data_IF_861188235955
#
_entry.id   IF_861188235955
#
_cell.length_a   1.000
_cell.length_b   1.000
_cell.length_c   1.000
_cell.angle_alpha   90.00
_cell.angle_beta   90.00
_cell.angle_gamma   90.00
#
_symmetry.space_group_name_H-M   'P 1'
#
loop_
_entity.id
_entity.type
_entity.pdbx_description
1 polymer ?
#
# COMPACT_ATOMS: atom_id res chain seq x y z
N UNK A 1 15.82 -18.91 -4.13
CA UNK A 1 15.40 -17.60 -4.19
C UNK A 1 14.69 -17.57 -3.72
N UNK A 2 13.96 -15.86 -2.53
CA UNK A 2 12.89 -15.68 -2.33
C UNK A 2 12.00 -15.42 -2.82
N UNK A 3 10.98 -15.41 -2.42
CA UNK A 3 9.03 -15.26 -3.29
C UNK A 3 9.25 -13.26 -2.86
N UNK A 4 9.03 -12.74 -3.79
CA UNK A 4 8.94 -11.22 -3.52
C UNK A 4 7.93 -10.98 -2.76
N UNK A 5 8.39 -10.11 -1.24
CA UNK A 5 7.47 -9.74 -0.22
C UNK A 5 6.24 -8.60 -1.37
N UNK A 6 4.84 -9.20 -0.27
CA UNK A 6 3.69 -8.16 -1.45
C UNK A 6 2.67 -7.61 0.37
N UNK A 7 2.77 -6.59 -0.25
CA UNK A 7 1.86 -6.02 0.57
C UNK A 7 1.05 -5.64 -0.08
N UNK A 8 -0.66 -6.04 1.01
CA UNK A 8 -1.87 -5.39 0.39
C UNK A 8 -1.98 -4.05 0.78
N UNK A 9 -1.93 -2.92 -0.18
CA UNK A 9 -2.62 -1.73 0.54
C UNK A 9 -4.08 -1.16 0.22
N UNK A 10 -5.13 -2.63 0.23
CA UNK A 10 -6.90 -2.01 -0.10
C UNK A 10 -7.38 -1.21 0.75
N UNK A 11 -6.58 -1.77 2.18
CA UNK A 11 -7.33 -1.29 3.57
C UNK A 11 -7.22 0.61 3.46
N UNK A 12 -5.58 0.82 3.19
CA UNK A 12 -5.17 2.59 2.92
C UNK A 12 -5.99 3.41 1.95
N UNK A 13 -6.30 2.28 0.90
CA UNK A 13 -6.78 2.80 -0.61
C UNK A 13 -8.67 3.11 0.09
N UNK A 14 -8.96 2.31 1.00
CA UNK A 14 -10.53 2.29 1.20
C UNK A 14 -10.83 3.65 2.19
N UNK A 15 -9.45 3.42 3.02
CA UNK A 15 -9.32 4.55 4.15
C UNK A 15 -9.09 5.44 3.85
N UNK A 16 -8.78 6.15 3.00
CA UNK A 16 -8.07 7.39 1.81
C UNK A 16 -9.84 8.14 1.88
N UNK A 17 -11.16 7.53 2.08
CA UNK A 17 -12.17 8.21 1.82
C UNK A 17 -12.89 8.55 3.21
N UNK A 18 -12.09 8.57 4.00
CA UNK A 18 -12.29 8.43 5.79
C UNK A 18 -11.73 9.47 6.49
N UNK A 19 -12.05 10.41 6.98
CA UNK A 19 -12.21 11.43 7.64
C UNK A 19 -10.80 10.99 8.76
N UNK A 20 -10.94 10.15 9.21
CA UNK A 20 -10.09 10.22 10.42
C UNK A 20 -8.90 8.39 10.20
N UNK A 21 -7.78 8.67 9.89
CA UNK A 21 -6.96 6.97 10.22
C UNK A 21 -7.23 6.12 11.40
N UNK A 22 -7.43 4.98 11.61
CA UNK A 22 -7.46 4.44 12.51
C UNK A 22 -6.12 3.60 12.45
N UNK A 23 -5.55 3.51 13.84
CA UNK A 23 -4.16 2.84 14.40
C UNK A 23 -3.40 1.72 13.55
N UNK A 24 -4.47 0.93 12.89
CA UNK A 24 -4.22 0.05 12.05
C UNK A 24 -3.79 0.74 10.65
N UNK A 25 -4.43 1.49 10.34
CA UNK A 25 -3.81 2.50 9.25
C UNK A 25 -2.62 3.29 8.59
N UNK A 26 -2.40 3.57 10.23
CA UNK A 26 -1.05 4.08 10.60
C UNK A 26 -0.13 3.40 10.41
N UNK A 27 -0.22 1.77 11.21
CA UNK A 27 0.83 1.37 10.75
C UNK A 27 1.06 0.20 9.49
N UNK A 28 -0.15 -0.02 8.63
CA UNK A 28 0.18 0.20 7.25
C UNK A 28 0.82 1.02 6.48
N UNK A 29 0.15 2.56 6.57
CA UNK A 29 1.09 3.15 6.23
C UNK A 29 2.51 3.49 6.42
N UNK A 30 3.38 3.15 7.62
CA UNK A 30 3.98 3.19 7.79
C UNK A 30 5.17 2.13 7.16
N UNK A 31 4.56 0.52 6.98
CA UNK A 31 5.09 -0.11 6.67
C UNK A 31 4.93 -0.11 5.24
N UNK A 32 3.85 0.55 4.22
CA UNK A 32 4.43 1.00 2.72
C UNK A 32 5.30 2.29 2.99
N UNK A 33 5.77 3.16 3.74
CA UNK A 33 6.64 3.84 3.89
C UNK A 33 8.21 3.08 3.62
N UNK A 34 8.29 2.23 4.54
CA UNK A 34 9.43 1.38 4.95
C UNK A 34 10.24 0.53 4.01
N UNK A 35 9.36 -0.35 3.46
CA UNK A 35 9.05 -1.02 1.97
C UNK A 35 9.11 -0.53 0.87
N UNK A 36 8.84 1.05 0.59
CA UNK A 36 8.77 1.49 -0.78
C UNK A 36 10.63 1.56 -1.47
N UNK A 37 11.31 1.58 -0.49
CA UNK A 37 12.82 1.35 -1.08
C UNK A 37 13.05 0.16 -1.03
N UNK A 38 12.56 -0.59 -0.92
CA UNK A 38 12.82 -1.83 -1.37
C UNK A 38 12.75 -2.77 -2.49
N UNK A 39 13.36 -2.77 -3.91
CA UNK A 39 13.52 -3.33 -4.37
C UNK A 39 12.61 -4.47 -5.02
N UNK A 40 12.78 -5.45 -4.21
CA UNK A 40 12.24 -7.20 -3.73
C UNK A 40 10.83 -6.89 -3.06
N UNK A 41 10.33 -5.48 -2.95
CA UNK A 41 9.00 -5.09 -2.71
C UNK A 41 7.83 -4.81 -3.69
N UNK A 42 6.52 -6.13 -4.00
CA UNK A 42 5.42 -5.11 -4.81
C UNK A 42 4.27 -4.77 -3.75
N UNK A 43 4.04 -3.93 -4.36
CA UNK A 43 2.69 -3.60 -3.60
C UNK A 43 1.06 -3.62 -4.68
N UNK A 44 0.58 -4.23 -3.97
CA UNK A 44 -1.11 -4.81 -4.27
C UNK A 44 -2.19 -3.89 -3.47
N UNK A 45 -3.40 -3.51 -4.66
CA UNK A 45 -4.77 -4.02 -4.03
C UNK A 45 -5.65 -4.86 -4.52
N UNK A 46 -7.14 -5.22 -3.52
CA UNK A 46 -7.79 -5.96 -4.76
C UNK A 46 -8.44 -5.28 -5.85
N UNK A 47 -8.68 -5.83 -6.76
CA UNK A 47 -9.45 -5.62 -7.75
C UNK A 47 -11.03 -6.61 -7.69
N UNK A 48 -11.45 -6.84 -6.23
CA UNK A 48 -12.35 -7.81 -6.97
C UNK A 48 -12.16 -9.02 -7.40
N UNK A 49 -13.11 -9.67 -8.64
CA UNK A 49 -13.10 -10.76 -8.97
C UNK A 49 -11.87 -11.38 -10.20
N UNK A 50 -10.95 -9.71 -9.98
CA UNK A 50 -10.05 -10.04 -11.15
C UNK A 50 -8.41 -10.41 -10.26
N UNK A 51 -8.53 -10.38 -9.02
CA UNK A 51 -7.77 -10.57 -8.14
C UNK A 51 -7.04 -9.46 -7.38
N UNK A 52 -5.56 -9.53 -7.62
CA UNK A 52 -4.94 -8.19 -7.51
C UNK A 52 -4.34 -7.29 -8.48
N UNK A 53 -4.26 -5.91 -8.20
CA UNK A 53 -3.57 -5.44 -9.10
C UNK A 53 -2.48 -4.57 -8.38
N UNK A 54 -1.50 -4.72 -8.98
CA UNK A 54 0.27 -3.95 -8.75
C UNK A 54 0.05 -2.96 -9.28
N UNK A 55 0.88 -1.92 -8.01
CA UNK A 55 0.64 -0.85 -7.96
C UNK A 55 2.17 -0.57 -8.31
N UNK A 56 2.74 0.93 -9.18
CA UNK A 56 3.74 1.73 -9.17
C UNK A 56 4.39 2.30 -8.44
N UNK A 57 5.29 1.54 -7.87
CA UNK A 57 5.82 2.54 -6.78
C UNK A 57 6.16 3.83 -6.61
N UNK A 58 6.44 4.62 -8.02
CA UNK A 58 6.24 6.15 -7.60
C UNK A 58 5.25 6.94 -7.99
N UNK A 59 3.59 6.04 -8.56
CA UNK A 59 2.50 6.80 -7.97
C UNK A 59 2.32 6.44 -6.55
N UNK A 60 2.95 5.38 -5.95
CA UNK A 60 2.22 4.73 -4.56
C UNK A 60 2.90 6.16 -3.69
N UNK A 61 4.58 6.53 -4.04
CA UNK A 61 4.79 7.21 -3.13
C UNK A 61 4.19 8.90 -3.13
N UNK A 62 3.67 8.89 -4.24
CA UNK A 62 2.97 10.44 -4.25
C UNK A 62 1.43 10.31 -3.17
N UNK A 63 1.11 9.20 -3.60
CA UNK A 63 -0.27 8.55 -2.35
C UNK A 63 -0.32 8.74 -1.25
N UNK A 64 1.40 8.26 -1.09
CA UNK A 64 1.57 8.08 0.64
C UNK A 64 1.17 9.43 1.21
N UNK A 65 2.14 10.19 0.51
CA UNK A 65 2.64 12.08 0.76
C UNK A 65 1.08 12.24 0.89
N UNK A 66 0.32 12.16 0.15
CA UNK A 66 -0.94 12.88 0.12
C UNK A 66 -2.42 12.29 0.88
N UNK A 67 -1.41 10.76 2.31
CA UNK A 67 -2.25 10.50 2.99
C UNK A 67 -2.03 10.79 4.31
N UNK A 68 -0.77 12.17 4.54
CA UNK A 68 -0.05 12.68 5.87
C UNK A 68 -1.00 13.81 5.92
#
# INVERSE_FOLDING_TARGET
MSLPLRLDLSRLVWRARHATPSGIDRVELAYARHFLSRAETQFVIRAGAMGGRLLDPLRLAGFLDWLE
#
